data_IF_418524539011
#
_entry.id   IF_418524539011
#
_cell.length_a   1.000
_cell.length_b   1.000
_cell.length_c   1.000
_cell.angle_alpha   90.00
_cell.angle_beta   90.00
_cell.angle_gamma   90.00
#
_symmetry.space_group_name_H-M   'P 1'
#
loop_
_entity.id
_entity.type
_entity.pdbx_description
1 polymer ?
#
# COMPACT_ATOMS: atom_id res chain seq x y z
N UNK A 1 18.77 26.15 25.76
CA UNK A 1 19.27 27.13 24.59
C UNK A 1 20.58 26.72 24.18
N UNK A 2 21.52 26.59 25.18
CA UNK A 2 22.86 25.69 24.73
C UNK A 2 23.39 24.75 23.79
N UNK A 3 21.48 23.44 24.02
CA UNK A 3 22.03 22.30 23.90
C UNK A 3 21.58 22.35 22.50
N UNK A 4 20.99 23.49 21.61
CA UNK A 4 20.34 23.55 20.12
C UNK A 4 21.49 23.73 19.50
N UNK A 5 22.66 24.75 20.05
CA UNK A 5 23.76 24.85 18.65
C UNK A 5 24.74 23.86 18.50
N UNK A 6 24.64 22.58 19.64
CA UNK A 6 25.77 21.37 19.35
C UNK A 6 25.24 20.32 18.45
N UNK A 7 23.87 20.64 18.56
CA UNK A 7 22.98 19.33 17.34
C UNK A 7 23.63 19.96 15.84
N UNK A 8 23.39 21.14 15.74
CA UNK A 8 23.45 21.76 14.09
C UNK A 8 25.21 21.72 13.69
N UNK A 9 26.09 21.83 14.85
CA UNK A 9 27.64 21.82 15.03
C UNK A 9 27.84 20.45 14.12
N UNK A 10 27.21 19.57 14.47
CA UNK A 10 27.54 18.16 14.17
C UNK A 10 26.84 17.33 13.19
N UNK A 11 25.87 18.09 12.91
CA UNK A 11 25.29 17.59 11.57
C UNK A 11 26.04 18.36 10.18
N UNK A 12 26.91 19.63 9.98
CA UNK A 12 27.84 20.19 9.29
C UNK A 12 29.17 19.17 8.88
N UNK A 13 29.16 18.15 9.63
CA UNK A 13 30.95 17.71 9.90
C UNK A 13 30.57 16.71 9.07
N UNK A 14 29.26 15.67 8.75
CA UNK A 14 28.99 15.10 7.63
C UNK A 14 29.31 15.23 6.09
N UNK A 15 29.27 16.75 5.29
CA UNK A 15 28.98 16.81 4.39
C UNK A 15 30.78 16.98 4.07
N UNK A 16 31.92 16.73 4.75
CA UNK A 16 33.12 16.41 4.47
C UNK A 16 33.45 15.26 4.55
N UNK A 17 32.70 14.15 4.53
CA UNK A 17 33.01 12.74 4.10
C UNK A 17 33.04 12.31 2.53
N UNK A 18 33.37 13.01 1.84
CA UNK A 18 33.51 12.23 0.85
C UNK A 18 34.45 11.49 0.57
N UNK A 19 34.06 10.26 0.61
CA UNK A 19 34.69 8.95 0.69
C UNK A 19 35.02 8.66 -1.23
N UNK A 20 36.31 9.38 -1.39
CA UNK A 20 37.13 9.47 -2.76
C UNK A 20 38.31 8.72 -2.72
N UNK A 21 38.40 8.13 -1.52
CA UNK A 21 39.99 7.03 -1.47
C UNK A 21 39.64 5.70 -0.97
N UNK A 22 39.46 5.17 -2.09
CA UNK A 22 39.37 3.47 -1.96
C UNK A 22 40.66 2.87 -1.82
N UNK A 23 40.92 2.55 0.08
CA UNK A 23 41.97 2.16 0.53
C UNK A 23 42.42 0.38 0.18
N UNK A 24 43.21 -0.06 -0.40
CA UNK A 24 43.73 -1.65 -0.46
C UNK A 24 44.80 -1.62 0.72
N UNK A 25 44.04 -2.32 1.59
CA UNK A 25 45.32 -2.47 2.69
C UNK A 25 45.60 -4.08 2.69
N UNK A 26 47.06 -4.62 2.78
CA UNK A 26 46.88 -5.88 3.26
C UNK A 26 47.64 -6.40 4.53
N UNK A 27 47.25 -7.34 5.25
CA UNK A 27 47.22 -7.46 6.72
C UNK A 27 47.93 -8.99 6.70
N UNK A 28 48.09 -9.45 7.79
CA UNK A 28 48.26 -11.14 7.80
C UNK A 28 47.83 -11.93 6.05
N UNK A 29 48.39 -11.03 4.70
CA UNK A 29 48.55 -12.07 3.49
C UNK A 29 47.21 -11.71 3.01
N UNK A 30 45.69 -11.27 4.07
CA UNK A 30 44.69 -10.93 3.23
C UNK A 30 44.48 -9.78 2.34
N UNK A 31 44.24 -9.31 1.83
CA UNK A 31 43.38 -8.34 1.09
C UNK A 31 42.32 -7.96 1.55
N UNK A 32 42.16 -6.20 1.97
CA UNK A 32 40.43 -5.83 2.62
C UNK A 32 41.17 -3.98 1.60
N UNK A 33 39.48 -3.68 1.13
CA UNK A 33 39.35 -2.67 0.96
C UNK A 33 38.37 -1.77 1.40
N UNK A 34 39.21 -0.73 2.17
CA UNK A 34 38.17 0.24 3.12
C UNK A 34 38.41 1.57 2.34
N UNK A 35 37.50 1.91 2.77
CA UNK A 35 37.06 3.77 2.51
C UNK A 35 37.45 4.42 3.60
N UNK A 36 38.17 4.07 4.37
CA UNK A 36 39.47 4.53 5.64
C UNK A 36 40.53 4.06 5.77
N UNK A 37 41.48 4.98 5.97
CA UNK A 37 43.13 5.04 5.93
C UNK A 37 43.52 3.73 6.28
N UNK A 38 44.36 2.62 5.87
CA UNK A 38 44.89 1.27 6.25
C UNK A 38 45.24 1.37 7.97
N UNK A 39 44.24 0.43 8.88
CA UNK A 39 45.66 0.50 10.29
C UNK A 39 46.76 0.48 9.78
N UNK A 40 47.52 0.57 10.59
CA UNK A 40 48.99 0.97 10.76
C UNK A 40 50.13 -0.62 10.97
N UNK A 41 49.30 -1.75 11.22
CA UNK A 41 49.40 -2.79 11.18
C UNK A 41 49.94 -3.49 10.01
N UNK A 42 49.26 -2.85 9.08
CA UNK A 42 49.02 -3.15 7.22
C UNK A 42 50.10 -3.26 7.06
N UNK A 43 50.69 -4.33 6.10
CA UNK A 43 52.15 -4.80 5.75
C UNK A 43 52.20 -3.96 4.29
N UNK A 44 50.89 -3.40 3.79
CA UNK A 44 51.06 -3.00 2.71
C UNK A 44 49.52 -1.87 2.61
N UNK A 45 49.99 -0.83 2.02
CA UNK A 45 48.87 0.01 1.68
C UNK A 45 49.16 1.19 0.91
N UNK A 46 48.06 0.58 0.05
CA UNK A 46 47.30 1.52 -1.41
C UNK A 46 46.28 2.27 -1.43
N UNK A 47 46.28 3.58 -1.78
CA UNK A 47 45.60 4.41 -2.66
C UNK A 47 44.87 4.22 -3.92
N UNK A 48 44.01 3.89 -4.05
CA UNK A 48 43.06 3.86 -5.38
C UNK A 48 43.17 4.85 -6.37
N UNK A 49 43.32 5.62 -7.32
CA UNK A 49 42.99 6.84 -7.63
C UNK A 49 41.15 6.72 -8.24
N UNK A 50 40.54 6.98 -7.37
CA UNK A 50 38.99 6.87 -8.17
C UNK A 50 39.45 8.08 -9.24
N UNK A 51 39.06 7.58 -11.03
CA UNK A 51 38.63 8.11 -11.80
C UNK A 51 37.71 9.68 -11.71
N UNK A 52 38.43 10.50 -12.54
CA UNK A 52 37.51 11.71 -12.71
C UNK A 52 35.73 11.31 -13.56
N UNK A 53 35.53 12.39 -12.90
CA UNK A 53 34.09 11.93 -13.16
C UNK A 53 34.26 12.44 -15.05
N UNK A 54 33.02 11.75 -15.41
CA UNK A 54 33.29 12.22 -16.98
C UNK A 54 32.31 13.33 -17.02
N UNK A 55 32.71 14.65 -18.03
CA UNK A 55 32.02 15.73 -18.25
C UNK A 55 30.83 15.49 -18.23
N UNK A 56 29.87 16.31 -18.27
CA UNK A 56 28.59 16.68 -18.03
C UNK A 56 27.55 16.32 -19.71
N UNK A 57 26.76 15.09 -19.95
CA UNK A 57 26.51 14.86 -21.65
C UNK A 57 24.92 15.60 -21.46
N UNK A 58 25.05 16.25 -22.04
CA UNK A 58 23.72 16.72 -22.54
C UNK A 58 22.81 16.16 -23.34
N UNK A 59 22.73 14.87 -24.46
CA UNK A 59 22.05 14.15 -24.61
C UNK A 59 21.40 13.25 -22.91
N UNK A 60 22.55 12.47 -22.24
CA UNK A 60 22.08 12.03 -20.71
C UNK A 60 20.88 12.59 -20.28
N UNK A 61 21.21 14.14 -20.12
CA UNK A 61 20.44 14.73 -19.18
C UNK A 61 18.98 15.14 -20.03
N UNK A 62 19.12 15.11 -21.39
CA UNK A 62 18.13 15.31 -22.37
C UNK A 62 16.95 13.69 -22.42
N UNK A 63 17.83 12.70 -22.21
CA UNK A 63 17.51 11.17 -21.73
C UNK A 63 16.46 11.11 -20.50
N UNK A 64 17.21 11.98 -19.32
CA UNK A 64 16.44 11.83 -18.02
C UNK A 64 15.29 12.51 -17.88
N UNK A 65 15.47 13.21 -18.38
CA UNK A 65 14.01 14.29 -18.42
C UNK A 65 12.79 14.11 -18.87
N UNK A 66 13.34 12.90 -20.33
CA UNK A 66 12.21 11.98 -21.39
C UNK A 66 11.80 11.29 -20.10
N UNK A 67 12.38 10.42 -19.79
CA UNK A 67 12.31 9.14 -18.30
C UNK A 67 11.33 9.88 -17.36
N UNK A 68 11.94 10.79 -16.88
CA UNK A 68 11.30 12.09 -15.71
C UNK A 68 9.70 11.69 -16.18
N UNK A 69 9.42 12.49 -17.29
CA UNK A 69 7.81 13.17 -18.06
C UNK A 69 7.08 11.10 -18.40
N UNK A 70 7.83 10.20 -18.79
CA UNK A 70 7.14 9.26 -18.73
C UNK A 70 7.06 8.54 -17.62
N UNK A 71 7.60 8.74 -16.49
CA UNK A 71 7.74 7.60 -14.98
C UNK A 71 6.19 8.79 -14.61
N UNK A 72 6.34 9.83 -14.74
CA UNK A 72 5.31 10.67 -14.12
C UNK A 72 3.95 10.45 -14.54
N UNK A 73 4.16 10.30 -16.07
CA UNK A 73 2.63 9.87 -16.70
C UNK A 73 2.16 8.88 -16.59
N UNK A 74 3.14 7.73 -16.43
CA UNK A 74 2.66 6.21 -15.76
C UNK A 74 2.13 6.60 -14.38
N UNK A 75 2.92 6.72 -13.23
CA UNK A 75 2.17 7.12 -12.05
C UNK A 75 0.87 8.06 -12.33
N UNK A 76 0.66 8.76 -13.15
CA UNK A 76 -0.67 9.75 -12.86
C UNK A 76 -1.71 8.75 -13.52
N UNK A 77 -1.51 8.05 -14.41
CA UNK A 77 -2.11 6.99 -15.55
C UNK A 77 -2.81 5.75 -13.97
N UNK A 78 -1.87 4.98 -13.09
CA UNK A 78 -1.73 4.42 -11.86
C UNK A 78 -3.13 5.00 -11.10
N UNK A 79 -2.61 6.20 -10.96
CA UNK A 79 -3.48 6.94 -10.25
C UNK A 79 -4.69 6.71 -10.39
N UNK A 80 -4.90 7.38 -11.80
CA UNK A 80 -6.32 7.29 -12.26
C UNK A 80 -7.00 6.20 -12.03
N UNK A 81 -6.48 5.49 -12.29
CA UNK A 81 -7.26 3.95 -12.38
C UNK A 81 -7.28 3.70 -10.93
N UNK A 82 -6.80 3.67 -9.81
CA UNK A 82 -6.92 3.12 -8.39
C UNK A 82 -7.97 4.09 -7.93
N UNK A 83 -8.16 5.50 -8.11
CA UNK A 83 -9.21 6.38 -7.82
C UNK A 83 -10.55 5.71 -8.89
N UNK A 84 -10.71 5.57 -10.14
CA UNK A 84 -11.45 4.68 -11.19
C UNK A 84 -12.26 3.32 -10.07
N UNK A 85 -11.34 2.58 -9.66
CA UNK A 85 -11.18 1.09 -9.16
C UNK A 85 -11.74 1.35 -7.87
N UNK A 86 -11.40 2.41 -6.89
CA UNK A 86 -12.01 2.67 -5.61
C UNK A 86 -13.60 3.35 -5.58
N UNK A 87 -13.42 4.18 -6.42
CA UNK A 87 -15.34 4.51 -6.42
C UNK A 87 -15.72 3.78 -7.03
N UNK A 88 -15.58 2.62 -8.00
CA UNK A 88 -16.84 1.53 -8.41
C UNK A 88 -16.47 0.50 -7.05
N UNK A 89 -15.48 0.17 -6.52
CA UNK A 89 -15.81 -0.82 -5.17
C UNK A 89 -16.77 -0.05 -4.35
N UNK A 90 -16.75 1.61 -3.73
CA UNK A 90 -17.20 2.20 -2.81
C UNK A 90 -18.71 1.77 -3.52
N UNK A 91 -18.68 1.66 -4.71
CA UNK A 91 -20.61 1.79 -5.28
C UNK A 91 -20.90 0.74 -5.10
N UNK A 92 -20.82 -0.36 -5.53
CA UNK A 92 -20.59 -1.76 -5.47
C UNK A 92 -20.96 -2.30 -3.75
N UNK A 93 -20.15 -1.58 -3.00
CA UNK A 93 -20.20 -2.23 -1.58
C UNK A 93 -21.43 -1.32 -1.11
N UNK A 94 -21.73 -0.29 -1.57
CA UNK A 94 -22.88 0.83 -0.75
C UNK A 94 -24.31 -0.34 -1.89
N UNK A 95 -24.48 -0.38 -2.90
CA UNK A 95 -25.46 -1.54 -3.49
C UNK A 95 -25.41 -2.53 -2.95
N UNK A 96 -24.65 -3.31 -2.47
CA UNK A 96 -24.33 -4.89 -1.23
C UNK A 96 -24.84 -4.47 -0.31
N UNK A 97 -25.26 -3.13 0.28
CA UNK A 97 -25.10 -2.94 1.69
C UNK A 97 -26.47 -2.87 1.86
N UNK A 98 -27.17 -2.08 0.64
CA UNK A 98 -29.03 -1.77 0.97
C UNK A 98 -29.80 -2.74 0.19
N UNK A 99 -28.62 -3.59 -0.71
CA UNK A 99 -29.54 -5.46 -0.40
C UNK A 99 -29.43 -5.83 0.49
N UNK A 100 -27.94 -6.18 0.96
CA UNK A 100 -28.31 -7.04 2.34
C UNK A 100 -29.05 -6.12 3.31
N UNK A 101 -29.20 -5.37 3.81
CA UNK A 101 -30.46 -4.62 4.29
C UNK A 101 -31.79 -5.22 3.71
N UNK A 102 -31.75 -5.36 2.80
CA UNK A 102 -33.55 -5.25 2.06
C UNK A 102 -33.62 -6.94 2.59
N UNK A 103 -32.51 -7.77 2.17
CA UNK A 103 -32.80 -9.01 2.62
C UNK A 103 -33.07 -9.81 4.32
N UNK A 104 -32.21 -8.48 5.08
CA UNK A 104 -32.12 -8.52 6.42
C UNK A 104 -33.66 -8.41 6.71
N UNK A 105 -34.44 -7.30 6.44
CA UNK A 105 -35.96 -7.21 6.75
C UNK A 105 -36.66 -8.39 5.94
N UNK A 106 -36.93 -9.12 5.12
CA UNK A 106 -37.52 -10.01 4.20
C UNK A 106 -37.43 -11.12 4.81
N UNK A 107 -36.46 -12.05 5.24
CA UNK A 107 -35.95 -12.69 6.15
C UNK A 107 -36.37 -12.41 8.14
N UNK A 108 -36.28 -11.79 8.49
CA UNK A 108 -37.07 -11.19 9.69
C UNK A 108 -38.53 -11.21 9.41
N UNK A 109 -39.35 -10.78 7.98
CA UNK A 109 -40.43 -10.98 8.28
C UNK A 109 -41.10 -12.32 8.21
N UNK A 110 -40.10 -12.96 7.30
CA UNK A 110 -40.94 -14.64 6.97
C UNK A 110 -40.38 -15.09 8.18
N UNK A 111 -39.26 -14.90 9.47
CA UNK A 111 -39.35 -15.49 10.58
C UNK A 111 -40.59 -15.30 11.49
N UNK A 112 -41.27 -14.13 11.65
CA UNK A 112 -42.17 -13.51 12.29
C UNK A 112 -43.67 -14.48 11.75
N UNK A 113 -43.59 -14.41 10.03
CA UNK A 113 -44.59 -14.99 9.92
C UNK A 113 -44.65 -16.20 10.07
N UNK A 114 -44.04 -17.27 9.94
CA UNK A 114 -43.59 -18.20 10.51
C UNK A 114 -43.96 -18.28 11.75
N UNK A 115 -43.54 -17.77 12.95
CA UNK A 115 -43.91 -17.46 14.32
C UNK A 115 -45.74 -17.33 14.71
N UNK A 116 -46.11 -16.57 13.67
CA UNK A 116 -47.50 -16.11 13.89
C UNK A 116 -48.48 -17.55 13.39
N UNK A 117 -48.07 -18.38 12.09
CA UNK A 117 -48.51 -19.46 12.29
C UNK A 117 -48.21 -20.51 13.23
N UNK A 118 -47.20 -20.46 13.84
CA UNK A 118 -47.33 -21.38 15.48
C UNK A 118 -47.92 -21.18 16.23
N UNK A 119 -48.43 -19.66 16.29
CA UNK A 119 -49.06 -19.27 17.64
C UNK A 119 -50.93 -18.89 17.03
N UNK A 120 -50.81 -19.38 15.83
CA UNK A 120 -52.21 -18.69 15.31
C UNK A 120 -53.07 -20.16 16.01
N UNK A 121 -54.42 -19.47 16.21
CA UNK A 121 -55.63 -20.17 16.65
C UNK A 121 -56.22 -20.72 15.45
N UNK A 122 -57.17 -21.82 15.55
CA UNK A 122 -57.81 -22.54 14.21
C UNK A 122 -58.62 -21.88 13.34
N UNK A 123 -59.46 -21.10 13.77
CA UNK A 123 -59.68 -19.96 13.22
C UNK A 123 -58.71 -18.68 12.75
N UNK A 124 -57.64 -18.64 12.49
CA UNK A 124 -57.09 -17.67 12.26
C UNK A 124 -55.87 -18.22 11.13
N UNK A 125 -55.68 -19.88 11.66
CA UNK A 125 -54.65 -20.35 11.07
C UNK A 125 -54.38 -20.34 9.42
N UNK A 126 -55.16 -20.39 8.24
CA UNK A 126 -55.56 -20.24 6.95
C UNK A 126 -54.72 -19.12 6.90
N UNK A 127 -55.05 -17.78 7.22
CA UNK A 127 -54.40 -16.45 7.00
C UNK A 127 -53.71 -16.31 7.49
N UNK A 128 -52.32 -17.06 8.37
CA UNK A 128 -51.22 -17.05 8.56
C UNK A 128 -50.30 -17.42 8.07
N UNK A 129 -51.16 -18.83 7.80
CA UNK A 129 -50.04 -19.36 6.49
C UNK A 129 -49.98 -18.75 5.18
N UNK A 130 -51.06 -18.41 4.52
CA UNK A 130 -50.67 -17.49 3.70
C UNK A 130 -49.67 -16.18 3.28
N UNK A 131 -49.76 -15.58 4.25
CA UNK A 131 -49.09 -14.75 4.93
C UNK A 131 -47.59 -15.27 5.24
N UNK A 132 -47.07 -15.89 5.61
CA UNK A 132 -46.13 -17.00 5.65
C UNK A 132 -45.28 -17.07 4.30
N UNK A 133 -46.89 -17.94 4.00
CA UNK A 133 -46.16 -17.89 2.21
C UNK A 133 -45.57 -17.28 1.49
N UNK A 134 -46.28 -15.89 1.84
CA UNK A 134 -46.13 -14.96 0.74
C UNK A 134 -44.94 -13.77 0.98
N UNK A 135 -44.22 -14.13 2.37
CA UNK A 135 -43.27 -13.50 2.90
C UNK A 135 -42.02 -14.62 2.35
N UNK A 136 -42.06 -15.98 2.31
CA UNK A 136 -41.25 -16.66 1.94
C UNK A 136 -40.92 -16.33 0.44
N UNK A 137 -41.88 -16.13 -0.50
CA UNK A 137 -41.80 -16.33 -1.97
C UNK A 137 -41.38 -14.38 -2.22
N UNK A 138 -41.53 -13.70 -1.25
CA UNK A 138 -41.00 -12.11 -1.56
C UNK A 138 -39.25 -12.16 -1.23
N UNK A 139 -39.12 -13.13 -0.10
CA UNK A 139 -37.75 -13.30 0.16
C UNK A 139 -37.18 -14.17 -1.25
N UNK A 140 -37.73 -15.20 -1.44
CA UNK A 140 -37.05 -15.76 -2.88
C UNK A 140 -36.69 -15.32 -4.11
N UNK A 141 -37.91 -14.05 -4.08
CA UNK A 141 -37.69 -13.07 -5.36
C UNK A 141 -36.38 -12.37 -5.46
N UNK A 142 -36.43 -11.83 -4.14
CA UNK A 142 -35.23 -10.47 -4.09
C UNK A 142 -34.25 -10.80 -3.05
N UNK A 143 -33.84 -11.71 -2.67
CA UNK A 143 -32.45 -12.09 -2.14
C UNK A 143 -32.00 -13.79 -3.03
N UNK A 144 -30.99 -13.63 -3.25
CA UNK A 144 -29.93 -14.77 -3.99
C UNK A 144 -29.67 -16.21 -2.54
N UNK A 145 -30.16 -17.23 -3.36
CA UNK A 145 -29.96 -18.15 -2.73
C UNK A 145 -28.78 -18.76 -1.60
#
# INVERSE_FOLDING_TARGET
MKALLCGVLMCAAALTAQAQSVHKCTVDGKVSYSDTPCPSAAASATTLAVPAAPPADPVAAADLARQKKQAAALEKARHRREDQDDRAAEKAAQAAAVQRKKCGKLKLNKQWADEDVRRASVAKLDNAKLRAKRAAEALALECPQ
#
